data_IF_191730005747
#
_entry.id   IF_191730005747
#
_cell.length_a   1.000
_cell.length_b   1.000
_cell.length_c   1.000
_cell.angle_alpha   90.00
_cell.angle_beta   90.00
_cell.angle_gamma   90.00
#
_symmetry.space_group_name_H-M   'P 1'
#
loop_
_entity.id
_entity.type
_entity.pdbx_description
1 polymer ?
#
# COMPACT_ATOMS: atom_id res chain seq x y z
N UNK A 1 15.82 13.16 -20.31
CA UNK A 1 16.12 12.04 -19.54
C UNK A 1 15.03 12.06 -19.19
N UNK A 2 14.29 11.00 -19.34
CA UNK A 2 12.94 10.09 -18.13
C UNK A 2 13.44 10.05 -16.85
N UNK A 3 13.01 11.12 -16.20
CA UNK A 3 13.26 10.75 -14.64
C UNK A 3 12.35 9.20 -14.28
N UNK A 4 13.02 8.45 -13.55
CA UNK A 4 12.32 7.39 -12.84
C UNK A 4 11.13 7.98 -12.23
N UNK A 5 9.83 7.02 -12.37
CA UNK A 5 8.61 7.32 -12.14
C UNK A 5 8.22 6.55 -10.96
N UNK A 6 8.30 7.01 -9.99
CA UNK A 6 7.69 6.55 -8.94
C UNK A 6 6.30 5.95 -9.31
N UNK A 7 6.44 4.55 -8.80
CA UNK A 7 4.89 4.12 -9.40
C UNK A 7 4.05 3.35 -8.02
N UNK A 8 5.09 2.76 -6.81
CA UNK A 8 4.30 2.67 -5.45
C UNK A 8 4.88 3.38 -4.19
N UNK A 9 4.60 4.15 -3.82
CA UNK A 9 5.13 4.45 -2.31
C UNK A 9 4.38 4.39 -0.90
N UNK A 10 4.80 3.73 -0.01
CA UNK A 10 4.48 3.42 1.17
C UNK A 10 5.02 4.19 2.31
N UNK A 11 4.14 5.04 3.23
CA UNK A 11 5.00 5.16 3.80
C UNK A 11 4.05 5.17 5.33
N UNK A 12 4.95 4.68 6.63
CA UNK A 12 4.91 4.78 7.74
C UNK A 12 3.44 3.58 8.35
N UNK A 13 3.22 2.43 7.48
CA UNK A 13 2.29 1.60 6.74
C UNK A 13 2.10 0.77 8.23
N UNK A 14 1.09 0.82 8.81
CA UNK A 14 0.74 0.50 10.11
C UNK A 14 -0.53 -0.77 10.06
N UNK A 15 -0.73 -1.85 10.33
CA UNK A 15 -2.12 -2.25 10.57
C UNK A 15 -1.99 -3.88 11.55
N UNK A 16 -3.41 -3.78 12.01
CA UNK A 16 -3.46 -4.93 13.41
C UNK A 16 -4.67 -5.88 12.89
N UNK A 17 -4.86 -6.60 12.71
CA UNK A 17 -5.99 -7.70 13.08
C UNK A 17 -6.22 -7.15 14.60
N UNK A 18 -7.47 -6.67 14.38
CA UNK A 18 -7.92 -6.23 16.07
C UNK A 18 -6.59 -6.04 16.95
N UNK A 19 -6.33 -7.12 18.02
CA UNK A 19 -5.60 -6.05 18.82
C UNK A 19 -4.49 -7.23 18.41
N UNK A 20 -3.98 -7.70 17.23
CA UNK A 20 -2.44 -8.06 16.84
C UNK A 20 -1.49 -7.48 15.76
N UNK A 21 -0.63 -6.48 15.91
CA UNK A 21 0.29 -5.74 15.24
C UNK A 21 0.69 -6.99 14.40
N UNK A 22 0.57 -6.62 12.71
CA UNK A 22 0.79 -7.26 11.69
C UNK A 22 1.58 -6.80 10.90
N UNK A 23 1.36 -5.48 10.72
CA UNK A 23 2.71 -4.71 9.81
C UNK A 23 3.15 -3.49 10.94
N UNK A 24 3.97 -2.89 11.02
CA UNK A 24 5.08 -2.21 11.92
C UNK A 24 5.71 -1.13 10.95
N UNK A 25 4.89 0.14 11.15
CA UNK A 25 5.86 0.83 10.71
C UNK A 25 6.75 0.96 9.03
N UNK A 26 6.02 0.16 8.02
CA UNK A 26 6.39 0.16 6.95
C UNK A 26 6.82 0.85 5.78
N UNK A 27 7.71 1.16 5.47
CA UNK A 27 7.97 2.28 4.37
C UNK A 27 8.73 2.17 3.47
N UNK A 28 8.30 2.38 2.30
CA UNK A 28 9.62 1.92 0.66
C UNK A 28 8.81 2.45 -0.41
N UNK A 29 9.69 2.69 -1.30
CA UNK A 29 9.50 3.37 -2.82
C UNK A 29 9.87 1.96 -3.54
N UNK A 30 8.78 2.05 -4.61
CA UNK A 30 8.98 1.24 -5.79
C UNK A 30 9.18 1.98 -7.32
N UNK A 31 10.08 2.02 -8.11
CA UNK A 31 9.73 2.82 -9.33
C UNK A 31 9.74 1.80 -10.19
N UNK A 32 8.98 2.52 -11.47
CA UNK A 32 8.92 2.06 -12.46
C UNK A 32 9.76 1.40 -13.23
N UNK A 33 9.23 -0.15 -13.45
CA UNK A 33 10.16 -1.01 -14.35
C UNK A 33 10.85 -2.33 -12.80
N UNK A 34 11.05 -1.82 -12.18
CA UNK A 34 11.64 -2.24 -10.83
C UNK A 34 10.62 -3.96 -10.68
N UNK A 35 11.34 -4.81 -10.67
CA UNK A 35 10.98 -5.96 -10.26
C UNK A 35 11.46 -6.43 -8.90
N UNK A 36 10.35 -6.52 -7.70
CA UNK A 36 10.51 -6.57 -6.29
C UNK A 36 9.91 -7.79 -5.67
N UNK A 37 10.86 -8.72 -4.88
CA UNK A 37 9.93 -9.83 -4.24
C UNK A 37 9.93 -9.53 -2.65
N UNK A 38 8.84 -10.06 -1.95
CA UNK A 38 8.63 -10.08 -0.46
C UNK A 38 8.74 -11.35 -0.12
N UNK A 39 9.95 -11.43 0.74
CA UNK A 39 10.24 -12.13 1.44
C UNK A 39 9.84 -12.57 3.16
N UNK A 40 10.01 -13.76 3.56
CA UNK A 40 9.80 -13.41 5.15
C UNK A 40 9.26 -15.22 5.72
N UNK A 41 9.17 -15.64 6.84
CA UNK A 41 8.25 -16.63 7.51
C UNK A 41 6.85 -16.45 7.25
N UNK A 42 6.15 -17.46 7.07
CA UNK A 42 4.95 -17.67 7.34
C UNK A 42 4.16 -16.60 8.62
N UNK A 43 3.32 -15.62 8.21
CA UNK A 43 2.61 -15.06 9.25
C UNK A 43 3.22 -13.33 9.66
N UNK A 44 4.29 -13.49 8.94
CA UNK A 44 4.93 -12.17 8.69
C UNK A 44 4.77 -11.06 7.73
N UNK A 45 3.03 -11.04 7.43
CA UNK A 45 2.82 -10.36 7.21
C UNK A 45 2.79 -9.81 5.39
N UNK A 46 3.11 -10.81 5.01
CA UNK A 46 3.48 -10.80 3.68
C UNK A 46 1.56 -10.26 2.74
N UNK A 47 1.45 -11.32 2.57
CA UNK A 47 -0.53 -11.15 2.30
C UNK A 47 -0.94 -10.39 2.17
N UNK A 48 -0.64 -9.78 3.71
CA UNK A 48 -1.59 -8.70 4.52
C UNK A 48 -0.89 -7.15 3.71
N UNK A 49 0.42 -7.02 3.41
CA UNK A 49 1.45 -6.16 2.56
C UNK A 49 0.22 -6.10 1.48
N UNK A 50 0.56 -6.95 0.81
CA UNK A 50 -0.44 -7.37 -0.53
C UNK A 50 -1.58 -6.78 -0.72
N UNK A 51 -2.23 -7.19 0.16
CA UNK A 51 -3.92 -6.94 0.32
C UNK A 51 -4.00 -5.71 0.49
N UNK A 52 -3.39 -4.90 1.45
CA UNK A 52 -3.69 -3.53 1.73
C UNK A 52 -3.01 -2.59 -0.08
N UNK A 53 -2.13 -2.87 -0.24
CA UNK A 53 -1.51 -2.63 -1.23
C UNK A 53 -2.83 -2.38 -2.48
N UNK A 54 -3.04 -3.45 -2.96
CA UNK A 54 -4.31 -4.07 -3.29
C UNK A 54 -5.65 -3.55 -3.18
N UNK A 55 -5.82 -2.45 -2.10
CA UNK A 55 -7.42 -2.31 -1.47
C UNK A 55 -7.77 -3.69 -1.83
N UNK A 56 -7.81 -4.50 -1.19
CA UNK A 56 -8.99 -5.95 -1.03
C UNK A 56 -8.98 -5.85 0.52
N UNK A 57 -7.82 -5.32 1.33
CA UNK A 57 -7.80 -4.62 2.67
C UNK A 57 -7.59 -3.50 2.99
N UNK A 58 -9.10 -2.45 4.37
CA UNK A 58 -8.28 -1.85 4.17
C UNK A 58 -8.75 -1.19 5.97
N UNK A 59 -8.70 0.10 6.65
CA UNK A 59 -8.45 0.30 7.71
C UNK A 59 -6.94 0.53 8.20
N UNK A 60 -5.78 0.89 7.22
CA UNK A 60 -4.77 1.16 7.77
C UNK A 60 -4.21 2.49 8.31
N UNK A 61 -2.82 2.50 9.22
CA UNK A 61 -2.46 3.88 9.15
C UNK A 61 -1.36 4.27 8.29
N UNK A 62 -1.07 5.37 8.13
CA UNK A 62 0.09 6.35 7.56
C UNK A 62 -0.63 5.74 5.70
N UNK A 63 -0.10 6.02 4.79
CA UNK A 63 -0.17 6.24 3.56
C UNK A 63 0.57 4.91 2.57
N UNK A 64 -0.66 5.04 1.40
CA UNK A 64 0.00 4.26 0.65
C UNK A 64 -0.41 4.93 -1.21
N UNK A 65 0.68 5.08 -2.10
CA UNK A 65 0.14 5.77 -2.89
C UNK A 65 0.83 5.06 -4.30
N UNK A 66 -0.28 4.82 -5.30
CA UNK A 66 -0.11 4.27 -6.92
C UNK A 66 0.09 5.72 -7.63
N UNK A 67 1.21 5.59 -8.47
CA UNK A 67 1.52 6.50 -9.41
C UNK A 67 1.05 8.17 -9.09
N UNK A 68 1.36 8.49 -7.83
CA UNK A 68 1.22 9.62 -7.04
C UNK A 68 -0.08 9.88 -6.70
N UNK A 69 -0.62 8.49 -6.32
CA UNK A 69 -2.67 9.16 -5.83
C UNK A 69 -2.20 8.43 -4.91
N UNK A 70 -2.90 8.70 -3.58
CA UNK A 70 -3.42 8.37 -2.62
C UNK A 70 -4.63 7.01 -3.07
N UNK A 71 -4.30 5.23 -2.74
CA UNK A 71 -5.35 4.44 -3.04
C UNK A 71 -6.78 4.75 -2.07
N UNK A 72 -6.69 5.64 -0.86
CA UNK A 72 -8.47 6.01 -0.55
C UNK A 72 -8.66 6.68 -1.35
N UNK A 73 -8.63 7.30 -1.62
CA UNK A 73 -9.48 7.73 -3.06
C UNK A 73 -10.17 7.08 -4.08
N UNK A 74 -9.02 5.70 -4.32
CA UNK A 74 -9.56 5.14 -5.93
C UNK A 74 -10.86 4.23 -5.47
N UNK A 75 -12.09 4.10 -6.35
CA UNK A 75 -13.42 3.90 -6.38
C UNK A 75 -14.33 5.24 -5.69
N UNK A 76 -13.53 6.23 -5.49
CA UNK A 76 -14.59 7.97 -5.63
C UNK A 76 -15.43 8.03 -7.20
N UNK A 77 -15.68 7.24 -7.70
CA UNK A 77 -15.88 7.46 -8.67
C UNK A 77 -17.63 7.64 -9.12
N UNK A 78 -18.23 8.75 -8.97
CA UNK A 78 -19.89 8.94 -9.07
C UNK A 78 -20.67 8.91 -8.00
N UNK A 79 -20.46 9.83 -6.83
CA UNK A 79 -21.36 10.04 -5.61
C UNK A 79 -21.05 11.92 -6.49
N UNK A 80 -20.89 12.49 -7.11
CA UNK A 80 -21.51 13.94 -7.47
C UNK A 80 -22.86 13.93 -8.08
N UNK A 81 -24.01 14.12 -7.36
CA UNK A 81 -25.31 15.12 -7.98
C UNK A 81 -26.17 14.69 -8.83
N UNK A 82 -27.93 14.13 -8.12
CA UNK A 82 -28.82 14.44 -8.12
C UNK A 82 -29.59 15.15 -6.83
#
# INVERSE_FOLDING_TARGET
MSGKRNMLSVKNLDFSYNQRKVLDNISFNVEKEDFISILGPNGSGKSTLVNLISKVLIGYEGKIEVGGRDIKFYGRALQSTW
#
